data_IF_413273281133
#
_entry.id   IF_413273281133
#
_cell.length_a   1.000
_cell.length_b   1.000
_cell.length_c   1.000
_cell.angle_alpha   90.00
_cell.angle_beta   90.00
_cell.angle_gamma   90.00
#
_symmetry.space_group_name_H-M   'P 1'
#
loop_
_entity.id
_entity.type
_entity.pdbx_description
1 polymer ?
#
# COMPACT_ATOMS: atom_id res chain seq x y z
N UNK A 1 13.44 -23.03 13.29
CA UNK A 1 11.84 -23.11 13.62
C UNK A 1 11.73 -23.29 15.07
N UNK A 2 12.75 -22.95 15.91
CA UNK A 2 12.86 -22.81 17.60
C UNK A 2 13.45 -21.83 17.80
N UNK A 3 13.92 -20.59 17.76
CA UNK A 3 14.40 -19.14 17.74
C UNK A 3 13.96 -18.04 18.02
N UNK A 4 12.78 -18.34 17.87
CA UNK A 4 11.36 -16.95 17.97
C UNK A 4 10.64 -17.12 19.36
N UNK A 5 10.88 -17.70 20.61
CA UNK A 5 10.48 -17.48 21.89
C UNK A 5 11.03 -17.13 22.95
N UNK A 6 12.34 -16.40 22.67
CA UNK A 6 12.95 -15.33 23.57
C UNK A 6 12.58 -14.07 23.71
N UNK A 7 11.84 -13.56 22.57
CA UNK A 7 11.69 -11.90 23.01
C UNK A 7 10.14 -11.37 23.15
N UNK A 8 9.31 -12.80 23.60
CA UNK A 8 8.18 -12.53 24.39
C UNK A 8 8.41 -12.16 25.70
N UNK A 9 9.33 -11.36 26.65
CA UNK A 9 9.54 -11.84 28.22
C UNK A 9 9.39 -10.16 28.67
N UNK A 10 9.02 -9.37 28.14
CA UNK A 10 9.11 -8.01 28.77
C UNK A 10 8.65 -7.01 27.96
N UNK A 11 7.26 -7.00 28.57
CA UNK A 11 6.46 -5.68 29.21
C UNK A 11 6.07 -4.76 27.95
N UNK A 12 5.49 -5.71 26.83
CA UNK A 12 5.10 -5.35 25.55
C UNK A 12 3.47 -5.28 25.57
N UNK A 13 3.07 -5.46 26.51
CA UNK A 13 1.18 -5.91 26.52
C UNK A 13 0.45 -4.92 27.05
N UNK A 14 0.76 -3.56 27.76
CA UNK A 14 0.12 -2.77 27.89
C UNK A 14 0.35 -1.70 26.98
N UNK A 15 -1.05 -1.49 26.13
CA UNK A 15 -1.63 -0.73 25.52
C UNK A 15 -2.80 -0.96 24.85
N UNK A 16 -4.04 -2.27 25.59
CA UNK A 16 -4.77 -2.16 24.76
C UNK A 16 -5.52 -1.17 25.60
N UNK A 17 -6.19 -0.09 24.96
CA UNK A 17 -7.18 0.44 25.66
C UNK A 17 -8.39 -0.20 26.84
N UNK A 18 -8.63 0.13 27.83
CA UNK A 18 -9.10 -0.93 28.48
C UNK A 18 -11.00 -1.45 28.17
N UNK A 19 -11.35 -0.53 27.04
CA UNK A 19 -12.54 -0.58 25.62
C UNK A 19 -12.82 -1.96 25.21
N UNK A 20 -11.30 -2.67 24.45
CA UNK A 20 -10.76 -3.19 23.62
C UNK A 20 -10.59 -4.96 24.33
N UNK A 21 -9.71 -5.06 25.12
CA UNK A 21 -9.63 -5.87 25.75
C UNK A 21 -10.68 -6.84 26.87
N UNK A 22 -12.17 -6.61 26.38
CA UNK A 22 -13.13 -7.59 26.66
C UNK A 22 -13.93 -7.92 25.06
N UNK A 23 -13.33 -7.67 24.41
CA UNK A 23 -14.14 -8.50 23.22
C UNK A 23 -12.84 -9.52 22.69
N UNK A 24 -13.26 -10.77 23.45
CA UNK A 24 -12.21 -11.99 23.17
C UNK A 24 -12.13 -12.40 21.69
N UNK A 25 -12.71 -11.83 20.49
CA UNK A 25 -12.87 -11.87 19.70
C UNK A 25 -11.25 -11.08 18.69
N UNK A 26 -11.93 -9.83 18.96
CA UNK A 26 -10.68 -8.82 17.46
C UNK A 26 -9.19 -9.12 18.35
N UNK A 27 -8.89 -9.35 20.02
CA UNK A 27 -7.73 -9.92 20.46
C UNK A 27 -7.01 -11.08 19.07
N UNK A 28 -8.29 -12.00 19.44
CA UNK A 28 -7.83 -13.57 18.81
C UNK A 28 -7.18 -13.22 16.98
N UNK A 29 -8.17 -12.52 16.47
CA UNK A 29 -7.94 -11.67 15.07
C UNK A 29 -6.61 -11.05 15.03
N UNK A 30 -6.17 -10.28 16.03
CA UNK A 30 -4.85 -9.87 15.99
C UNK A 30 -3.74 -11.43 16.09
N UNK A 31 -3.92 -11.52 17.41
CA UNK A 31 -2.91 -12.76 17.46
C UNK A 31 -2.93 -13.79 16.24
N UNK A 32 -3.89 -13.93 15.24
CA UNK A 32 -3.16 -14.88 13.99
C UNK A 32 -3.56 -14.55 13.27
N UNK A 33 -3.60 -12.74 12.63
CA UNK A 33 -2.80 -11.94 12.10
C UNK A 33 -1.60 -11.76 12.12
N UNK A 34 -0.76 -11.77 12.91
CA UNK A 34 0.65 -11.55 13.62
C UNK A 34 1.29 -12.77 13.29
N UNK A 35 0.79 -13.57 13.46
CA UNK A 35 1.10 -15.54 13.34
C UNK A 35 1.10 -15.41 11.67
N UNK A 36 0.43 -15.19 10.63
CA UNK A 36 -0.01 -15.67 9.48
C UNK A 36 1.37 -14.65 8.64
N UNK A 37 1.67 -13.17 9.11
CA UNK A 37 2.28 -12.45 8.74
C UNK A 37 4.13 -12.84 8.81
N UNK A 38 4.13 -13.09 10.38
CA UNK A 38 5.45 -13.42 10.84
C UNK A 38 6.15 -14.94 10.14
N UNK A 39 4.54 -15.52 9.92
CA UNK A 39 5.20 -16.93 8.62
C UNK A 39 5.80 -17.14 7.32
N UNK A 40 5.69 -15.46 6.57
CA UNK A 40 5.48 -14.97 5.23
C UNK A 40 7.61 -14.47 5.21
N UNK A 41 8.24 -14.75 6.33
CA UNK A 41 9.94 -14.13 6.33
C UNK A 41 10.46 -15.11 6.01
N UNK A 42 11.78 -15.16 5.17
CA UNK A 42 13.02 -16.43 4.62
C UNK A 42 14.11 -15.51 4.65
N UNK A 43 14.84 -15.76 5.68
CA UNK A 43 15.77 -15.53 5.86
C UNK A 43 17.39 -15.66 4.66
N UNK A 44 18.12 -15.30 3.50
CA UNK A 44 18.74 -15.68 3.10
C UNK A 44 20.03 -16.21 3.35
N UNK A 45 20.91 -16.97 2.88
CA UNK A 45 22.31 -17.20 2.59
C UNK A 45 23.01 -16.21 2.49
N UNK A 46 22.55 -14.96 1.65
CA UNK A 46 23.37 -13.85 1.12
C UNK A 46 22.86 -12.31 1.98
N UNK A 47 22.27 -12.48 3.36
CA UNK A 47 21.63 -11.74 4.18
C UNK A 47 20.97 -10.89 3.83
N UNK A 48 20.18 -11.27 2.85
CA UNK A 48 18.63 -11.03 2.58
C UNK A 48 17.69 -11.26 2.46
N UNK A 49 16.58 -11.08 3.11
CA UNK A 49 15.48 -11.54 3.30
C UNK A 49 13.99 -11.19 2.52
N UNK A 50 14.13 -12.49 2.21
CA UNK A 50 12.51 -12.66 1.37
C UNK A 50 11.33 -13.04 2.16
N UNK A 51 10.34 -11.84 1.53
CA UNK A 51 8.80 -12.33 2.05
C UNK A 51 7.82 -12.24 1.12
N UNK A 52 7.47 -13.62 1.27
CA UNK A 52 6.02 -14.06 0.50
C UNK A 52 4.77 -13.44 0.67
N UNK A 53 4.13 -13.67 -0.61
CA UNK A 53 2.74 -13.04 -0.05
C UNK A 53 2.19 -13.51 1.15
N UNK A 54 2.42 -15.07 1.04
CA UNK A 54 1.66 -15.85 2.24
C UNK A 54 1.15 -17.47 1.29
N UNK A 55 0.52 -17.74 0.73
CA UNK A 55 -0.32 -18.65 -0.21
C UNK A 55 0.63 -18.55 -1.32
N UNK A 56 0.51 -17.64 -1.90
CA UNK A 56 1.85 -17.04 -3.41
C UNK A 56 3.04 -17.42 -3.07
N UNK A 57 4.15 -18.20 -3.05
CA UNK A 57 5.32 -17.89 -3.04
C UNK A 57 6.52 -17.63 -4.07
N UNK A 58 5.63 -15.85 -4.25
CA UNK A 58 6.56 -15.18 -4.71
C UNK A 58 6.49 -13.94 -3.79
N UNK A 59 7.45 -12.97 -4.30
CA UNK A 59 7.89 -11.50 -3.52
C UNK A 59 7.28 -10.14 -3.94
N UNK A 60 6.43 -9.72 -3.54
CA UNK A 60 5.91 -8.64 -4.37
C UNK A 60 6.70 -7.05 -3.99
N UNK A 61 7.08 -5.94 -3.90
CA UNK A 61 7.61 -4.95 -3.54
C UNK A 61 6.68 -4.25 -2.70
N UNK A 62 5.39 -4.55 -3.35
CA UNK A 62 4.25 -3.28 -2.24
C UNK A 62 3.98 -4.64 -1.06
N UNK A 63 3.49 -5.80 -0.91
CA UNK A 63 3.29 -6.70 -0.16
C UNK A 63 4.59 -6.52 0.81
N UNK A 64 5.59 -7.02 0.73
CA UNK A 64 6.84 -7.06 1.41
C UNK A 64 7.27 -5.85 2.51
N UNK A 65 6.91 -4.58 1.61
CA UNK A 65 7.25 -3.73 2.25
C UNK A 65 6.17 -3.11 3.55
N UNK A 66 4.59 -3.72 3.14
CA UNK A 66 4.19 -3.35 4.16
C UNK A 66 3.76 -4.66 5.30
N UNK A 67 4.20 -5.82 4.65
CA UNK A 67 4.39 -7.40 5.72
C UNK A 67 5.98 -6.48 6.58
N UNK A 68 6.90 -5.46 6.29
CA UNK A 68 8.08 -5.61 6.96
C UNK A 68 7.58 -4.80 8.28
N UNK A 69 6.70 -3.89 7.70
CA UNK A 69 6.34 -2.33 8.88
C UNK A 69 6.27 -3.03 10.45
N UNK A 70 5.23 -3.99 10.30
CA UNK A 70 4.98 -4.46 11.53
C UNK A 70 5.97 -5.27 12.55
N UNK A 71 7.42 -5.14 11.68
CA UNK A 71 9.03 -5.76 12.20
C UNK A 71 9.52 -4.49 12.26
N UNK A 72 9.67 -3.09 12.19
CA UNK A 72 10.62 -2.14 12.35
C UNK A 72 11.75 -2.08 13.18
N UNK A 73 11.66 -2.56 14.64
CA UNK A 73 12.46 -3.22 15.56
C UNK A 73 13.35 -4.09 15.15
N UNK A 74 13.32 -5.51 14.48
CA UNK A 74 13.91 -6.25 14.03
C UNK A 74 14.88 -5.63 13.24
N UNK A 75 15.87 -4.48 13.24
CA UNK A 75 16.53 -4.05 12.34
C UNK A 75 17.35 -4.94 11.46
N UNK A 76 17.59 -5.95 11.72
CA UNK A 76 18.21 -7.20 10.93
C UNK A 76 17.91 -7.85 10.07
N UNK A 77 16.37 -8.19 10.33
CA UNK A 77 15.29 -8.14 9.17
C UNK A 77 14.90 -7.80 7.96
N UNK A 78 14.52 -6.21 8.54
CA UNK A 78 13.99 -5.15 7.97
C UNK A 78 15.26 -4.43 7.04
N UNK A 79 16.18 -4.56 7.47
CA UNK A 79 17.71 -4.50 6.83
C UNK A 79 17.82 -5.18 5.77
N UNK A 80 17.88 -6.70 5.70
CA UNK A 80 17.48 -7.82 4.78
C UNK A 80 15.88 -7.60 4.16
N UNK A 81 15.22 -7.33 3.70
CA UNK A 81 14.15 -6.49 3.07
C UNK A 81 14.69 -5.74 2.49
N UNK A 82 15.24 -4.69 3.00
CA UNK A 82 15.23 -3.45 2.20
C UNK A 82 16.56 -3.80 1.26
N UNK A 83 17.48 -4.56 1.37
CA UNK A 83 18.36 -4.95 0.83
C UNK A 83 18.14 -5.87 -0.61
N UNK A 84 17.23 -6.62 -0.21
CA UNK A 84 16.24 -7.18 -0.95
C UNK A 84 16.12 -6.55 -2.25
N UNK A 85 14.87 -5.90 -1.57
CA UNK A 85 14.33 -4.93 -2.83
C UNK A 85 14.88 -4.10 -3.69
N UNK A 86 16.37 -3.81 -2.91
CA UNK A 86 17.44 -2.94 -4.03
C UNK A 86 17.60 -3.86 -4.94
N UNK A 87 18.19 -5.14 -4.88
CA UNK A 87 18.25 -6.10 -5.92
C UNK A 87 17.47 -6.06 -7.05
N UNK A 88 16.46 -6.42 -6.00
CA UNK A 88 15.15 -6.55 -7.29
C UNK A 88 14.98 -5.21 -8.20
N UNK A 89 14.86 -4.21 -7.55
CA UNK A 89 14.42 -3.07 -8.16
C UNK A 89 15.65 -2.85 -9.25
N UNK A 90 16.93 -3.20 -8.63
CA UNK A 90 18.11 -3.37 -10.07
C UNK A 90 18.06 -4.43 -11.23
N UNK A 91 16.95 -5.45 -10.71
CA UNK A 91 17.20 -6.72 -12.03
C UNK A 91 16.07 -5.97 -12.68
N UNK A 92 14.80 -5.56 -12.65
CA UNK A 92 13.27 -5.36 -13.28
C UNK A 92 12.65 -4.18 -12.67
N UNK A 93 12.56 -2.87 -12.90
CA UNK A 93 12.22 -2.11 -12.19
C UNK A 93 10.79 -1.99 -12.51
N UNK A 94 10.30 -2.56 -13.57
CA UNK A 94 8.54 -2.64 -13.87
C UNK A 94 8.73 -3.82 -13.51
N UNK A 95 8.81 -4.44 -12.78
CA UNK A 95 8.06 -5.93 -12.28
C UNK A 95 7.79 -5.62 -10.91
N UNK A 96 6.33 -6.34 -10.74
CA UNK A 96 5.83 -5.94 -9.32
C UNK A 96 6.25 -7.37 -8.49
N UNK A 97 6.79 -8.47 -9.12
CA UNK A 97 6.91 -9.57 -8.14
C UNK A 97 8.13 -10.37 -8.54
N UNK A 98 8.92 -11.22 -7.98
CA UNK A 98 9.88 -11.42 -7.76
C UNK A 98 9.99 -12.62 -7.08
N UNK A 99 10.56 -14.22 -7.24
CA UNK A 99 11.56 -15.17 -6.72
C UNK A 99 12.45 -15.86 -6.01
N UNK A 100 12.26 -16.41 -5.05
CA UNK A 100 13.63 -16.30 -4.75
C UNK A 100 14.56 -16.61 -4.21
N UNK A 101 15.15 -16.92 -6.11
CA UNK A 101 16.64 -17.35 -6.34
C UNK A 101 16.59 -15.88 -7.49
N UNK A 102 15.81 -14.75 -7.00
CA UNK A 102 16.00 -13.30 -8.02
C UNK A 102 15.85 -13.66 -9.54
N UNK A 103 14.28 -13.92 -9.50
CA UNK A 103 13.98 -14.09 -11.44
C UNK A 103 12.71 -13.35 -11.16
N UNK A 104 12.20 -12.44 -12.34
CA UNK A 104 10.77 -12.14 -12.34
C UNK A 104 10.34 -13.09 -11.89
N UNK A 105 8.80 -12.84 -11.24
CA UNK A 105 7.79 -13.83 -11.28
C UNK A 105 6.53 -13.62 -11.75
N UNK A 106 6.58 -12.28 -11.82
CA UNK A 106 5.36 -11.12 -13.16
C UNK A 106 6.05 -10.19 -13.14
N UNK A 107 5.78 -9.53 -14.16
CA UNK A 107 6.17 -8.18 -14.52
C UNK A 107 4.88 -7.15 -15.29
N UNK A 108 4.22 -7.23 -14.30
CA UNK A 108 3.10 -6.19 -14.13
C UNK A 108 4.00 -4.33 -13.52
N UNK A 109 3.36 -3.72 -14.60
CA UNK A 109 4.32 -2.36 -14.19
C UNK A 109 3.01 -1.51 -13.15
N UNK A 110 3.43 -1.28 -11.59
CA UNK A 110 2.60 -0.69 -11.09
C UNK A 110 3.56 0.40 -10.25
N UNK A 111 3.39 1.55 -10.88
CA UNK A 111 3.78 2.62 -9.76
C UNK A 111 4.16 2.55 -8.08
N UNK A 112 2.91 1.77 -7.70
CA UNK A 112 3.41 1.73 -5.95
C UNK A 112 4.31 0.33 -5.64
N UNK A 113 4.63 -0.68 -6.74
CA UNK A 113 5.97 -1.21 -6.79
C UNK A 113 7.32 -0.49 -6.13
N UNK A 114 7.17 0.53 -7.12
CA UNK A 114 8.46 1.88 -6.65
C UNK A 114 7.93 2.45 -5.52
N UNK A 115 6.80 2.83 -5.03
CA UNK A 115 6.58 3.50 -4.14
C UNK A 115 7.24 2.90 -2.43
N UNK A 116 6.36 1.63 -2.86
CA UNK A 116 6.37 0.81 -1.47
C UNK A 116 7.98 0.30 -0.79
N UNK A 117 9.10 0.40 -1.64
CA UNK A 117 10.75 0.18 -0.94
C UNK A 117 11.01 1.48 -0.60
N UNK A 118 10.82 2.58 -0.92
CA UNK A 118 10.96 3.89 0.00
C UNK A 118 10.25 4.07 1.16
N UNK A 119 9.05 4.12 1.32
CA UNK A 119 8.02 4.52 1.77
C UNK A 119 8.27 3.12 3.05
N UNK A 120 9.10 1.87 3.16
CA UNK A 120 9.50 0.89 4.78
C UNK A 120 10.86 1.83 4.56
N UNK A 121 12.04 1.80 4.23
CA UNK A 121 13.10 2.96 4.21
C UNK A 121 12.59 4.29 5.39
N UNK A 122 11.89 5.10 4.93
CA UNK A 122 11.30 6.06 6.05
C UNK A 122 10.57 5.73 7.12
N UNK A 123 9.68 4.86 7.31
CA UNK A 123 9.20 3.83 8.25
C UNK A 123 9.90 3.24 9.29
N UNK A 124 11.09 2.73 8.61
CA UNK A 124 12.20 2.69 9.35
C UNK A 124 13.46 2.99 9.87
N UNK A 125 13.55 4.22 9.21
CA UNK A 125 14.24 5.21 9.42
C UNK A 125 14.01 5.42 11.14
N UNK A 126 12.21 6.30 10.60
CA UNK A 126 11.55 7.13 11.71
C UNK A 126 11.42 6.34 12.68
N UNK A 127 11.51 5.08 12.94
CA UNK A 127 10.89 4.17 14.13
C UNK A 127 11.97 3.90 14.91
N UNK A 128 13.56 4.01 13.95
CA UNK A 128 14.72 3.07 14.87
C UNK A 128 16.19 4.06 14.98
N UNK A 129 15.69 5.45 14.23
CA UNK A 129 16.88 6.39 13.43
C UNK A 129 18.14 5.51 13.12
N UNK A 130 18.14 4.40 12.55
CA UNK A 130 19.02 3.88 11.80
C UNK A 130 19.35 4.40 10.58
N UNK A 131 20.13 4.99 10.15
CA UNK A 131 20.74 5.88 8.92
C UNK A 131 21.84 4.70 8.42
N UNK A 132 22.13 4.17 8.70
CA UNK A 132 22.91 2.71 7.56
C UNK A 132 22.63 2.53 6.85
N UNK A 133 21.02 2.44 6.44
CA UNK A 133 20.66 1.97 5.26
C UNK A 133 21.10 2.89 4.11
N UNK A 134 21.04 4.19 4.29
CA UNK A 134 21.62 5.58 3.47
C UNK A 134 23.06 5.37 2.88
N UNK A 135 22.94 4.15 2.05
CA UNK A 135 24.46 3.52 1.38
C UNK A 135 24.12 3.46 0.01
N UNK A 136 25.41 3.30 -0.86
CA UNK A 136 25.72 3.50 -2.15
C UNK A 136 24.33 2.41 -3.33
N UNK A 137 23.82 1.33 -2.59
CA UNK A 137 22.62 0.58 -2.88
C UNK A 137 21.31 1.19 -2.83
N UNK A 138 21.19 1.97 -1.70
CA UNK A 138 19.54 2.46 -1.78
C UNK A 138 19.27 3.42 -2.64
N UNK A 139 21.09 4.30 -2.28
CA UNK A 139 20.77 5.77 -3.62
C UNK A 139 20.59 5.30 -4.97
N UNK A 140 21.29 3.94 -5.55
CA UNK A 140 21.01 3.62 -6.94
C UNK A 140 19.78 2.82 -7.33
N UNK A 141 18.97 2.91 -6.31
CA UNK A 141 17.66 2.10 -6.41
C UNK A 141 16.76 3.25 -6.27
N UNK A 142 16.81 4.09 -5.99
CA UNK A 142 16.04 5.43 -5.78
C UNK A 142 16.18 6.22 -6.94
N UNK A 143 17.77 5.93 -7.50
CA UNK A 143 18.14 6.73 -8.96
C UNK A 143 17.27 6.37 -10.08
N UNK A 144 17.59 4.50 -9.79
CA UNK A 144 16.58 3.74 -10.82
C UNK A 144 15.13 4.27 -10.76
N UNK A 145 14.59 4.53 -9.46
CA UNK A 145 12.75 5.04 -9.47
C UNK A 145 12.85 5.88 -10.14
N UNK A 146 13.45 6.84 -9.83
CA UNK A 146 13.71 8.38 -10.20
C UNK A 146 13.55 8.91 -12.02
N UNK A 147 14.30 7.88 -12.55
CA UNK A 147 14.44 7.62 -13.53
C UNK A 147 13.70 6.81 -14.80
N UNK A 148 12.49 5.72 -13.74
CA UNK A 148 11.75 5.05 -14.26
C UNK A 148 10.33 6.08 -14.49
N UNK A 149 9.83 7.04 -12.95
CA UNK A 149 9.12 7.97 -13.23
C UNK A 149 9.42 8.93 -14.20
N UNK A 150 10.38 9.24 -14.64
CA UNK A 150 10.80 10.61 -15.16
C UNK A 150 10.51 9.96 -17.08
N UNK A 151 10.22 8.87 -17.22
CA UNK A 151 10.47 7.93 -18.53
C UNK A 151 8.72 7.84 -18.67
N UNK A 152 8.56 7.59 -17.50
CA UNK A 152 6.92 6.84 -17.86
C UNK A 152 5.74 8.07 -17.84
N UNK A 153 6.38 9.33 -17.44
CA UNK A 153 5.55 10.78 -17.50
C UNK A 153 5.48 11.11 -18.93
N UNK A 154 6.60 10.51 -19.83
CA UNK A 154 6.19 10.67 -21.37
C UNK A 154 6.52 9.30 -21.85
N UNK A 155 5.97 8.46 -21.49
CA UNK A 155 5.22 6.74 -21.72
C UNK A 155 5.41 6.27 -23.24
N UNK A 156 4.64 7.50 -24.44
CA UNK A 156 4.43 7.19 -25.54
C UNK A 156 6.07 7.57 -26.12
N UNK A 157 6.63 8.45 -25.69
CA UNK A 157 8.12 9.17 -26.72
C UNK A 157 9.24 8.03 -26.27
N UNK A 158 9.37 7.88 -24.63
CA UNK A 158 10.40 6.71 -23.98
C UNK A 158 10.47 5.54 -23.06
N UNK A 159 9.14 4.82 -23.30
CA UNK A 159 8.85 3.71 -22.63
C UNK A 159 9.76 2.82 -23.37
N UNK A 160 10.27 1.46 -22.97
CA UNK A 160 10.45 0.53 -23.34
C UNK A 160 9.45 -0.79 -22.71
N UNK A 161 8.34 -0.14 -22.22
CA UNK A 161 7.07 -1.44 -21.54
C UNK A 161 6.37 -1.11 -22.26
N UNK A 162 5.64 -2.30 -23.17
CA UNK A 162 4.47 -1.59 -23.81
C UNK A 162 3.41 -3.28 -23.58
N UNK A 163 2.93 -2.80 -23.00
CA UNK A 163 1.60 -3.80 -22.09
C UNK A 163 0.16 -2.76 -21.57
N UNK A 164 -0.72 -3.47 -21.84
CA UNK A 164 -1.89 -2.76 -21.79
C UNK A 164 -2.51 -1.25 -21.93
N UNK A 165 -1.19 -0.81 -22.68
CA UNK A 165 -1.33 0.40 -23.14
C UNK A 165 -2.90 0.66 -24.28
N UNK A 166 -3.28 2.01 -23.47
CA UNK A 166 -4.58 3.10 -24.32
C UNK A 166 -4.37 3.79 -24.71
N UNK A 167 -5.03 4.62 -25.51
CA UNK A 167 -4.89 6.10 -25.98
C UNK A 167 -4.75 7.23 -24.42
N UNK A 168 -3.46 7.74 -24.11
CA UNK A 168 -3.95 9.14 -23.18
C UNK A 168 -2.93 10.04 -24.16
N UNK A 169 -3.15 11.54 -23.15
CA UNK A 169 -2.15 12.33 -23.17
C UNK A 169 -1.01 12.02 -23.06
N UNK A 170 0.38 12.73 -23.32
CA UNK A 170 1.59 12.64 -23.10
C UNK A 170 1.57 13.53 -22.38
N UNK A 171 2.86 13.73 -21.69
CA UNK A 171 3.50 15.14 -21.09
C UNK A 171 2.49 15.98 -20.15
N UNK A 172 1.77 15.42 -19.69
CA UNK A 172 0.24 16.10 -18.46
C UNK A 172 0.97 15.92 -17.25
N UNK A 173 1.82 15.40 -16.94
CA UNK A 173 2.90 15.27 -15.41
C UNK A 173 2.61 14.62 -14.71
N UNK A 174 0.98 13.84 -15.08
CA UNK A 174 1.48 12.50 -14.54
C UNK A 174 2.29 11.12 -14.68
N UNK A 175 2.21 9.87 -14.19
CA UNK A 175 3.34 8.80 -13.79
C UNK A 175 2.12 7.61 -14.87
N UNK A 176 2.68 7.50 -15.65
CA UNK A 176 1.42 6.52 -16.76
C UNK A 176 1.88 5.05 -15.82
N UNK A 177 1.01 4.20 -15.82
CA UNK A 177 0.97 2.85 -15.11
C UNK A 177 0.38 2.01 -15.92
N UNK A 178 0.57 0.70 -15.95
CA UNK A 178 -0.57 -0.65 -16.77
C UNK A 178 -1.28 -1.17 -15.75
N UNK A 179 -1.00 -1.25 -14.74
CA UNK A 179 -1.95 -2.36 -13.89
C UNK A 179 -1.58 -1.24 -12.01
N UNK A 180 -2.58 -1.65 -11.66
CA UNK A 180 -3.48 -1.10 -9.94
C UNK A 180 -2.77 -1.93 -8.85
N UNK A 181 -2.43 -1.70 -8.04
CA UNK A 181 -2.34 -2.44 -6.90
C UNK A 181 -2.70 -3.52 -6.68
N UNK A 182 -3.88 -4.27 -7.36
CA UNK A 182 -5.10 -5.20 -7.14
C UNK A 182 -4.30 -6.38 -8.47
N UNK A 183 -2.80 -5.71 -9.22
CA UNK A 183 -2.52 -6.22 -10.17
C UNK A 183 -3.15 -6.46 -11.63
N UNK A 184 -4.54 -5.92 -11.19
CA UNK A 184 -5.52 -5.32 -12.89
C UNK A 184 -5.36 -4.71 -13.60
N UNK A 185 -5.62 -4.51 -14.80
CA UNK A 185 -5.42 -3.86 -15.74
C UNK A 185 -6.67 -2.34 -15.41
N UNK A 186 -5.72 -1.56 -15.72
CA UNK A 186 -6.24 -0.18 -15.68
C UNK A 186 -6.96 -0.12 -16.82
N UNK A 187 -8.11 0.68 -16.86
CA UNK A 187 -8.80 1.25 -17.98
C UNK A 187 -8.27 2.86 -18.74
N UNK A 188 -7.65 3.54 -18.01
CA UNK A 188 -6.85 4.85 -17.95
C UNK A 188 -5.25 4.13 -17.38
N UNK A 189 -4.01 4.95 -17.98
CA UNK A 189 -3.53 4.57 -17.48
C UNK A 189 -2.51 5.38 -16.91
N UNK A 190 -3.34 6.56 -16.11
CA UNK A 190 -3.24 7.57 -15.16
C UNK A 190 -4.07 7.54 -14.13
N UNK A 191 -3.25 5.72 -13.33
CA UNK A 191 -4.10 6.05 -11.65
C UNK A 191 -3.73 6.58 -10.60
N UNK A 192 -4.67 7.46 -10.18
CA UNK A 192 -4.76 9.12 -9.08
C UNK A 192 -4.29 8.74 -7.91
N UNK A 193 -4.93 7.33 -7.64
CA UNK A 193 -3.87 7.37 -6.15
C UNK A 193 -2.69 6.52 -6.29
N UNK A 194 -2.23 6.34 -7.18
CA UNK A 194 -0.56 5.18 -7.31
C UNK A 194 0.13 6.84 -7.84
N UNK A 195 -0.96 7.89 -8.64
CA UNK A 195 0.31 9.16 -8.44
C UNK A 195 0.24 9.66 -7.46
N UNK A 196 -0.65 9.50 -6.53
CA UNK A 196 -0.74 10.56 -4.95
C UNK A 196 0.38 9.74 -4.37
N UNK A 197 0.43 8.53 -4.40
CA UNK A 197 1.80 7.77 -3.72
C UNK A 197 2.83 8.21 -4.35
N UNK A 198 3.44 7.94 -5.62
CA UNK A 198 4.25 8.62 -5.80
C UNK A 198 4.79 10.07 -5.63
N UNK A 199 3.93 10.92 -5.33
CA UNK A 199 4.13 12.53 -5.16
C UNK A 199 4.86 12.33 -3.75
N UNK A 200 4.28 11.58 -2.80
CA UNK A 200 4.49 11.61 -1.42
C UNK A 200 6.39 10.78 -1.59
N UNK A 201 6.38 9.75 -2.12
CA UNK A 201 7.60 9.40 -2.71
C UNK A 201 8.59 10.04 -2.84
N UNK A 202 8.71 10.69 -3.97
CA UNK A 202 9.14 11.89 -4.86
C UNK A 202 10.03 13.08 -3.60
N UNK A 203 9.07 13.55 -3.04
CA UNK A 203 9.35 14.26 -1.53
C UNK A 203 9.84 13.67 -0.68
N UNK A 204 9.95 12.63 -0.24
CA UNK A 204 11.03 12.01 1.04
C UNK A 204 12.37 11.60 -0.40
N UNK A 205 12.32 11.50 -1.21
CA UNK A 205 13.51 10.81 -2.27
C UNK A 205 13.87 12.50 -2.37
N UNK A 206 13.26 13.22 -2.79
CA UNK A 206 14.06 14.82 -2.94
C UNK A 206 15.21 15.28 -1.69
N UNK A 207 14.06 14.84 -0.06
CA UNK A 207 14.55 15.14 1.04
C UNK A 207 16.19 14.30 1.31
N UNK A 208 16.23 13.20 1.16
CA UNK A 208 16.85 11.80 1.05
C UNK A 208 18.05 12.77 0.05
N UNK A 209 17.89 12.88 -0.83
CA UNK A 209 19.28 13.37 -2.18
C UNK A 209 19.81 14.30 -1.29
N UNK A 210 19.21 15.25 -1.04
CA UNK A 210 19.86 16.91 -0.61
C UNK A 210 20.78 16.43 1.01
N UNK A 211 19.77 15.72 1.58
CA UNK A 211 20.55 16.10 3.10
C UNK A 211 21.15 14.40 3.38
N UNK A 212 21.49 13.31 2.66
CA UNK A 212 21.76 12.11 2.86
C UNK A 212 23.02 12.15 2.05
N UNK A 213 22.73 12.33 0.63
CA UNK A 213 23.34 11.88 -0.72
C UNK A 213 24.15 13.77 -1.35
N UNK A 214 23.83 14.58 -0.99
CA UNK A 214 24.23 15.65 -1.29
C UNK A 214 24.20 15.80 -2.95
N UNK A 215 23.17 15.45 -3.41
CA UNK A 215 23.24 15.54 -4.35
C UNK A 215 21.32 16.35 -4.70
N UNK A 216 21.97 18.01 -5.19
CA UNK A 216 21.14 18.87 -5.17
C UNK A 216 20.21 18.75 -6.47
N UNK A 217 20.98 18.18 -7.52
CA UNK A 217 20.35 17.71 -9.00
C UNK A 217 19.43 16.95 -8.96
N UNK A 218 19.18 15.34 -8.06
CA UNK A 218 18.52 14.61 -8.22
C UNK A 218 17.21 14.80 -7.06
N UNK A 219 17.65 16.24 -6.34
CA UNK A 219 16.94 16.30 -5.19
C UNK A 219 15.98 17.47 -6.20
N UNK A 220 16.15 18.23 -7.05
CA UNK A 220 15.40 19.17 -7.67
C UNK A 220 14.75 18.41 -8.61
N UNK A 221 15.11 17.32 -9.67
CA UNK A 221 14.99 16.42 -10.59
C UNK A 221 13.04 15.89 -9.56
N UNK A 222 13.24 15.51 -8.45
CA UNK A 222 12.44 14.52 -7.33
C UNK A 222 11.47 15.88 -6.86
N UNK A 223 11.94 16.76 -6.49
CA UNK A 223 10.66 17.75 -6.57
C UNK A 223 9.77 18.25 -7.43
N UNK A 224 10.36 18.65 -8.55
CA UNK A 224 10.22 19.20 -9.99
C UNK A 224 8.92 18.12 -10.85
N UNK A 225 9.08 16.60 -10.33
CA UNK A 225 8.37 15.73 -10.51
C UNK A 225 7.73 16.08 -9.81
N UNK A 226 7.58 16.04 -8.58
CA UNK A 226 6.43 16.06 -7.31
C UNK A 226 5.22 16.94 -7.87
N UNK A 227 5.84 18.28 -7.85
CA UNK A 227 5.22 19.40 -8.39
C UNK A 227 4.53 19.03 -9.29
N UNK A 228 4.88 18.53 -10.54
CA UNK A 228 4.26 18.61 -11.91
C UNK A 228 3.08 17.57 -11.59
N UNK A 229 3.28 16.37 -10.69
CA UNK A 229 1.82 15.20 -10.43
C UNK A 229 1.12 15.87 -9.64
N UNK A 230 1.15 16.61 -8.39
CA UNK A 230 0.36 17.66 -7.42
C UNK A 230 -0.25 18.70 -8.48
N UNK A 231 0.63 18.98 -9.50
CA UNK A 231 -0.75 19.74 -10.02
C UNK A 231 -1.21 19.51 -11.18
N UNK A 232 -1.41 18.45 -11.76
CA UNK A 232 -1.52 17.33 -12.36
C UNK A 232 -3.42 17.19 -11.80
N UNK A 233 -2.93 16.59 -10.98
CA UNK A 233 -3.80 15.99 -9.81
C UNK A 233 -5.04 17.31 -9.72
N UNK A 234 -4.83 18.35 -9.18
CA UNK A 234 -5.57 19.32 -8.67
C UNK A 234 -6.29 20.17 -9.86
N UNK A 235 -5.73 20.27 -10.98
CA UNK A 235 -5.95 20.38 -12.12
C UNK A 235 -6.84 19.38 -12.96
N UNK A 236 -6.74 18.32 -13.57
CA UNK A 236 -6.96 17.31 -13.81
C UNK A 236 -7.34 15.88 -13.52
N UNK A 237 -7.73 16.10 -12.47
CA UNK A 237 -7.89 14.41 -11.64
C UNK A 237 -9.19 14.86 -10.56
N UNK A 238 -9.51 16.16 -10.50
CA UNK A 238 -10.56 16.33 -9.48
C UNK A 238 -11.83 17.28 -10.28
N UNK A 239 -12.69 16.31 -10.68
CA UNK A 239 -14.31 16.32 -11.42
C UNK A 239 -15.78 16.79 -10.39
N UNK A 240 -15.99 17.63 -11.10
CA UNK A 240 -17.64 18.01 -10.91
C UNK A 240 -18.87 17.34 -11.33
N UNK A 241 -18.90 16.08 -10.56
CA UNK A 241 -20.04 15.16 -10.10
C UNK A 241 -21.66 15.49 -10.11
N UNK A 242 -22.14 14.36 -9.98
CA UNK A 242 -23.48 14.86 -9.39
C UNK A 242 -23.61 14.33 -7.75
N UNK A 243 -22.55 13.74 -7.49
CA UNK A 243 -21.93 13.20 -6.02
C UNK A 243 -20.98 14.22 -5.36
N UNK A 244 -20.74 15.47 -6.07
CA UNK A 244 -19.53 16.20 -5.40
C UNK A 244 -18.49 16.86 -6.52
N UNK A 245 -17.77 17.92 -5.70
CA UNK A 245 -16.11 17.01 -6.11
C UNK A 245 -15.68 16.16 -6.15
N UNK A 246 -15.20 15.30 -6.38
CA UNK A 246 -14.41 13.65 -6.52
C UNK A 246 -13.54 13.65 -7.32
N UNK A 247 -12.40 13.11 -6.72
CA UNK A 247 -11.84 12.37 -7.33
C UNK A 247 -11.89 11.73 -8.19
N UNK A 248 -11.22 11.58 -9.23
CA UNK A 248 -11.02 10.41 -10.33
C UNK A 248 -10.23 9.12 -9.97
N UNK A 249 -10.12 7.99 -9.91
CA UNK A 249 -9.26 6.64 -9.51
C UNK A 249 -8.64 7.19 -10.93
N UNK A 250 -9.23 6.46 -12.16
CA UNK A 250 -8.29 6.70 -13.26
C UNK A 250 -8.26 7.92 -14.24
N UNK A 251 -7.80 8.70 -14.63
CA UNK A 251 -7.57 9.61 -16.18
C UNK A 251 -6.64 9.25 -17.15
N UNK A 252 -7.53 9.46 -18.58
CA UNK A 252 -6.52 9.72 -19.76
C UNK A 252 -5.57 10.73 -19.95
N UNK A 253 -6.17 11.58 -19.50
CA UNK A 253 -5.44 13.16 -19.70
C UNK A 253 -6.83 13.89 -20.67
N UNK A 254 -7.27 12.91 -21.73
CA UNK A 254 -8.09 13.46 -22.80
C UNK A 254 -9.55 13.88 -22.51
N UNK A 255 -9.97 14.18 -20.76
CA UNK A 255 -11.15 13.97 -20.55
C UNK A 255 -11.72 13.06 -20.29
N UNK A 256 -11.19 11.86 -20.39
CA UNK A 256 -12.15 10.68 -19.58
C UNK A 256 -11.81 10.46 -18.03
N UNK A 257 -12.58 10.14 -17.43
CA UNK A 257 -12.41 9.51 -16.20
C UNK A 257 -13.02 8.28 -15.73
N UNK A 258 -12.35 7.46 -15.06
CA UNK A 258 -12.82 6.19 -14.02
C UNK A 258 -13.54 6.83 -12.90
N UNK A 259 -14.59 6.63 -12.43
CA UNK A 259 -15.04 6.98 -10.93
C UNK A 259 -15.57 5.53 -10.19
N UNK A 260 -14.60 5.14 -9.13
CA UNK A 260 -14.84 3.94 -8.30
C UNK A 260 -13.57 4.61 -7.18
N UNK A 261 -13.07 2.81 -6.47
CA UNK A 261 -12.28 2.76 -5.67
C UNK A 261 -11.93 1.42 -6.03
N UNK A 262 -10.93 0.75 -5.01
CA UNK A 262 -10.43 -0.41 -4.94
C UNK A 262 -9.84 -0.41 -3.47
N UNK A 263 -9.69 -2.01 -3.29
CA UNK A 263 -9.58 -1.96 -2.03
C UNK A 263 -8.09 -1.85 -2.00
N UNK A 264 -7.46 -2.26 -2.84
CA UNK A 264 -5.76 -2.58 -2.86
C UNK A 264 -4.89 -1.13 -2.27
N UNK A 265 -4.36 -1.16 -1.60
CA UNK A 265 -3.69 0.04 -1.11
C UNK A 265 -2.24 0.27 -1.86
N UNK A 266 -1.68 1.71 -2.64
CA UNK A 266 -2.77 2.82 -2.56
C UNK A 266 -4.18 2.58 -3.75
N UNK A 267 -5.12 3.38 -2.19
CA UNK A 267 -6.83 3.59 -2.95
C UNK A 267 -6.72 5.03 -2.90
N UNK A 268 -7.85 5.46 -3.13
CA UNK A 268 -8.21 6.82 -3.31
C UNK A 268 -8.77 6.84 -1.43
N UNK A 269 -9.61 5.77 -0.89
CA UNK A 269 -9.73 5.46 0.80
C UNK A 269 -8.50 5.99 1.50
N UNK A 270 -7.35 5.42 1.00
CA UNK A 270 -5.97 5.34 1.93
C UNK A 270 -5.63 6.85 1.66
N UNK A 271 -5.95 7.96 0.92
CA UNK A 271 -5.17 8.92 0.90
C UNK A 271 -4.61 9.45 1.94
N UNK A 272 -5.47 9.57 3.23
CA UNK A 272 -4.85 10.33 4.40
C UNK A 272 -3.77 9.46 4.83
N UNK A 273 -3.64 8.06 4.44
CA UNK A 273 -2.86 7.31 5.30
C UNK A 273 -1.53 7.62 4.98
N UNK A 274 -1.19 8.12 3.16
CA UNK A 274 -0.15 8.17 2.30
C UNK A 274 0.40 9.33 3.06
N UNK A 275 -0.08 10.55 3.52
CA UNK A 275 0.47 11.66 3.73
C UNK A 275 0.77 13.08 3.04
N UNK A 276 0.16 12.55 1.98
CA UNK A 276 -0.59 13.26 1.05
C UNK A 276 -1.41 14.58 1.30
N UNK A 277 -1.00 15.90 0.81
CA UNK A 277 -1.83 16.65 0.79
C UNK A 277 -3.16 17.54 -0.01
N UNK A 278 -4.08 16.35 0.44
CA UNK A 278 -5.12 16.68 -0.35
C UNK A 278 -6.20 17.49 -0.28
N UNK A 279 -7.16 18.01 -0.95
CA UNK A 279 -8.35 18.82 -0.90
C UNK A 279 -9.47 18.08 -0.22
N UNK A 280 -9.66 18.71 1.33
CA UNK A 280 -10.28 18.19 2.18
C UNK A 280 -12.35 18.05 1.89
N UNK A 281 -12.23 18.72 1.16
CA UNK A 281 -14.00 18.95 0.76
C UNK A 281 -13.76 18.02 -0.60
N UNK A 282 -13.02 18.10 -1.42
CA UNK A 282 -13.32 17.21 -2.55
C UNK A 282 -12.71 15.39 -1.78
N UNK A 283 -12.00 14.84 -1.06
CA UNK A 283 -11.80 13.98 -0.21
C UNK A 283 -12.90 13.57 0.39
N UNK A 284 -13.66 14.47 1.33
CA UNK A 284 -14.38 13.81 1.91
C UNK A 284 -16.03 13.51 1.25
N UNK A 285 -15.87 13.76 -0.20
CA UNK A 285 -17.26 14.17 -1.31
C UNK A 285 -16.62 12.83 -1.69
N UNK A 286 -15.56 12.37 -2.31
CA UNK A 286 -14.82 11.00 -2.46
C UNK A 286 -15.12 9.86 -1.86
N UNK A 287 -14.73 10.27 -0.12
CA UNK A 287 -14.87 9.25 0.82
C UNK A 287 -16.49 8.77 1.02
N UNK A 288 -17.63 9.78 0.86
CA UNK A 288 -18.58 9.32 0.56
C UNK A 288 -19.29 8.53 -0.52
N UNK A 289 -18.52 9.09 -1.76
CA UNK A 289 -19.19 8.23 -2.98
C UNK A 289 -18.37 6.74 -3.06
N UNK A 290 -17.41 6.93 -2.41
CA UNK A 290 -16.32 5.26 -2.52
C UNK A 290 -17.53 4.25 -1.15
N UNK A 291 -17.86 4.72 0.01
CA UNK A 291 -18.47 4.01 0.73
C UNK A 291 -20.19 4.16 0.34
N UNK A 292 -21.06 4.10 -0.46
CA UNK A 292 -21.30 3.97 -1.07
C UNK A 292 -22.23 3.14 -2.32
N UNK A 293 -23.01 2.65 -2.30
CA UNK A 293 -23.63 2.10 -3.66
C UNK A 293 -23.13 2.66 -4.94
N UNK A 294 -22.75 3.87 -5.01
CA UNK A 294 -22.38 4.92 -6.02
C UNK A 294 -20.79 4.14 -6.57
N UNK A 295 -20.16 3.66 -6.10
CA UNK A 295 -18.86 2.77 -6.31
C UNK A 295 -19.37 1.45 -6.77
N UNK A 296 -18.72 0.71 -7.80
CA UNK A 296 -19.37 -0.19 -8.10
C UNK A 296 -18.59 -1.29 -7.65
N UNK A 297 -17.64 -1.09 -7.08
CA UNK A 297 -17.00 -2.29 -6.37
C UNK A 297 -17.62 -2.21 -4.56
N UNK A 298 -18.17 -1.19 -4.38
CA UNK A 298 -19.14 -1.01 -2.60
C UNK A 298 -19.95 -1.90 -2.66
N UNK A 299 -20.12 -3.19 -1.81
CA UNK A 299 -20.89 -3.99 -1.52
C UNK A 299 -21.53 -4.26 -0.35
N UNK A 300 -22.91 -4.44 0.14
CA UNK A 300 -23.44 -4.46 1.17
C UNK A 300 -24.36 -6.12 1.78
N UNK A 301 -23.47 -6.68 2.61
CA UNK A 301 -24.36 -7.70 3.17
C UNK A 301 -24.41 -8.01 4.51
N UNK A 302 -25.17 -9.04 5.07
CA UNK A 302 -25.56 -9.14 6.70
C UNK A 302 -24.34 -8.91 7.61
N UNK A 303 -23.07 -9.32 6.67
CA UNK A 303 -22.00 -9.96 7.98
C UNK A 303 -20.68 -7.98 7.79
N UNK A 304 -20.69 -7.43 6.38
CA UNK A 304 -19.99 -6.33 6.33
C UNK A 304 -20.68 -5.69 5.51
N UNK A 305 -20.21 -4.20 5.15
CA UNK A 305 -20.40 -3.45 3.89
C UNK A 305 -18.90 -2.83 3.88
N UNK A 306 -18.21 -2.93 2.41
CA UNK A 306 -17.20 -2.18 1.76
C UNK A 306 -16.92 -2.78 1.19
N UNK A 307 -15.52 -2.35 0.17
CA UNK A 307 -15.17 -1.71 -0.66
C UNK A 307 -14.53 -3.25 -1.23
N UNK A 308 -14.70 -3.84 -2.35
CA UNK A 308 -14.49 -5.34 -2.98
C UNK A 308 -13.08 -4.71 -3.98
N UNK A 309 -13.09 -5.74 -4.77
CA UNK A 309 -12.33 -5.46 -5.93
C UNK A 309 -12.73 -5.96 -7.71
N UNK A 310 -12.73 -5.91 -8.56
CA UNK A 310 -12.78 -6.50 -9.83
C UNK A 310 -11.78 -7.74 -9.76
N UNK A 311 -11.00 -7.78 -8.94
CA UNK A 311 -10.17 -9.03 -9.12
C UNK A 311 -10.94 -10.59 -8.56
N UNK A 312 -12.01 -10.13 -7.60
CA UNK A 312 -12.30 -10.96 -6.58
C UNK A 312 -14.18 -11.21 -7.26
N UNK A 313 -14.90 -11.91 -6.96
CA UNK A 313 -16.33 -12.49 -7.16
C UNK A 313 -17.15 -11.03 -6.32
N UNK A 314 -18.45 -10.81 -7.46
CA UNK A 314 -19.39 -9.97 -6.83
C UNK A 314 -19.84 -10.36 -5.64
N UNK A 315 -19.97 -9.46 -5.08
CA UNK A 315 -20.59 -8.95 -3.22
C UNK A 315 -19.37 -9.87 -2.21
N UNK A 316 -17.84 -10.12 -2.96
CA UNK A 316 -16.90 -10.00 -1.90
C UNK A 316 -16.29 -8.59 -1.41
N UNK A 317 -16.11 -8.61 -0.02
CA UNK A 317 -15.80 -7.50 0.67
C UNK A 317 -13.97 -7.45 0.62
N UNK A 318 -12.89 -6.93 1.02
CA UNK A 318 -12.10 -7.35 1.03
C UNK A 318 -11.83 -6.52 2.91
N UNK A 319 -11.32 -7.41 3.74
CA UNK A 319 -11.10 -6.63 4.90
C UNK A 319 -9.94 -5.25 4.94
N UNK A 320 -8.85 -5.33 4.08
CA UNK A 320 -8.08 -4.64 3.22
C UNK A 320 -8.81 -3.08 3.60
N UNK A 321 -10.11 -3.46 2.92
CA UNK A 321 -10.47 -1.77 2.71
C UNK A 321 -11.23 -1.39 4.09
N UNK A 322 -11.47 -2.09 4.91
CA UNK A 322 -12.25 -1.77 6.45
C UNK A 322 -10.59 -1.63 7.04
N UNK A 323 -9.57 -2.57 7.06
CA UNK A 323 -8.43 -1.59 7.90
C UNK A 323 -8.50 -0.33 7.85
N UNK A 324 -8.48 0.20 5.92
CA UNK A 324 -8.19 1.16 5.83
C UNK A 324 -9.45 2.61 6.19
N UNK A 325 -10.63 2.17 6.06
CA UNK A 325 -11.58 2.97 6.54
C UNK A 325 -11.68 3.00 7.89
N UNK A 326 -11.09 2.27 8.67
CA UNK A 326 -10.62 2.41 10.35
C UNK A 326 -10.22 4.06 10.63
N UNK A 327 -9.18 3.49 9.88
CA UNK A 327 -7.40 4.02 9.93
C UNK A 327 -8.17 5.79 9.41
N UNK A 328 -8.89 5.84 8.81
CA UNK A 328 -9.14 6.97 8.25
C UNK A 328 -10.33 7.54 8.28
N UNK A 329 -11.27 6.29 9.45
CA UNK A 329 -12.29 7.35 10.37
C UNK A 329 -11.96 8.41 10.67
N UNK A 330 -12.82 9.05 11.56
CA UNK A 330 -12.58 10.20 12.15
C UNK A 330 -13.72 10.35 13.67
N UNK A 331 -14.35 9.29 13.69
CA UNK A 331 -15.55 8.95 14.80
C UNK A 331 -15.26 8.02 15.30
N UNK A 332 -15.70 7.86 16.03
CA UNK A 332 -15.39 6.53 17.48
C UNK A 332 -16.13 5.59 17.00
N UNK A 333 -17.67 5.51 16.74
CA UNK A 333 -18.83 5.05 16.28
C UNK A 333 -18.83 4.09 14.74
N UNK A 334 -18.04 4.92 14.06
CA UNK A 334 -17.84 3.95 12.37
C UNK A 334 -16.63 3.33 12.97
N UNK A 335 -15.36 3.80 13.54
CA UNK A 335 -14.47 2.77 14.12
C UNK A 335 -15.12 1.76 14.26
N UNK A 336 -16.14 1.87 15.96
CA UNK A 336 -16.42 0.57 16.12
C UNK A 336 -17.15 -0.42 15.61
N UNK A 337 -17.92 0.15 14.46
CA UNK A 337 -18.57 -0.49 13.93
C UNK A 337 -17.62 -1.42 12.71
N UNK A 338 -16.84 -0.94 12.34
CA UNK A 338 -15.31 -1.79 11.46
C UNK A 338 -15.15 -2.75 12.15
N UNK A 339 -14.80 -2.60 13.88
CA UNK A 339 -13.81 -3.32 14.49
C UNK A 339 -14.53 -4.79 14.38
N UNK A 340 -16.66 -4.16 14.57
CA UNK A 340 -17.14 -5.46 14.75
C UNK A 340 -17.63 -6.86 13.19
N UNK A 341 -17.10 -6.01 12.53
CA UNK A 341 -17.13 -5.89 11.06
C UNK A 341 -15.86 -7.21 10.54
N UNK A 342 -15.01 -6.35 10.83
CA UNK A 342 -13.40 -7.35 11.57
C UNK A 342 -13.19 -8.34 11.82
N UNK A 343 -13.71 -8.51 13.10
CA UNK A 343 -13.78 -9.84 14.05
C UNK A 343 -15.03 -10.50 13.11
N UNK A 344 -15.84 -10.07 12.55
CA UNK A 344 -16.85 -11.23 11.88
C UNK A 344 -16.67 -11.19 10.44
N UNK A 345 -15.51 -10.95 10.00
CA UNK A 345 -15.21 -11.05 8.59
C UNK A 345 -14.23 -12.46 8.30
N UNK A 346 -13.85 -13.11 9.28
CA UNK A 346 -13.05 -14.53 9.02
C UNK A 346 -14.15 -16.10 8.93
N UNK A 347 -13.32 -17.08 8.29
CA UNK A 347 -14.65 -18.16 8.33
C UNK A 347 -14.37 -19.30 9.82
N UNK A 348 -13.96 -18.06 10.90
CA UNK A 348 -13.72 -18.75 12.23
C UNK A 348 -12.45 -19.28 12.38
N UNK A 349 -11.10 -19.09 11.50
CA UNK A 349 -9.88 -19.44 11.75
C UNK A 349 -9.18 -17.98 12.31
N UNK A 350 -9.38 -16.95 12.49
CA UNK A 350 -9.15 -15.30 13.14
C UNK A 350 -8.14 -14.60 12.04
N UNK A 351 -8.06 -15.26 10.95
CA UNK A 351 -7.45 -14.69 9.61
C UNK A 351 -8.26 -13.61 9.06
N UNK A 352 -7.27 -12.73 8.45
CA UNK A 352 -7.61 -11.69 7.43
C UNK A 352 -7.48 -12.42 5.85
N UNK A 353 -8.42 -12.39 5.80
CA UNK A 353 -8.65 -13.28 3.95
C UNK A 353 -8.26 -11.84 3.30
N UNK A 354 -8.26 -12.19 1.83
CA UNK A 354 -8.10 -11.72 0.95
C UNK A 354 -9.09 -10.73 0.32
N UNK A 355 -10.73 -11.63 0.54
CA UNK A 355 -11.71 -11.20 0.37
C UNK A 355 -12.95 -12.13 1.07
N UNK A 356 -14.18 -11.78 1.42
CA UNK A 356 -15.40 -12.27 1.47
C UNK A 356 -16.33 -12.17 1.25
N UNK A 357 -17.59 -12.91 0.91
CA UNK A 357 -18.63 -12.23 0.43
C UNK A 357 -19.24 -11.78 1.82
N UNK A 358 -19.72 -10.81 1.41
CA UNK A 358 -20.66 -10.33 2.21
C UNK A 358 -21.43 -10.78 3.37
N UNK A 359 -22.52 -11.74 2.69
CA UNK A 359 -23.27 -12.44 3.17
C UNK A 359 -22.84 -13.52 3.98
N UNK A 360 -22.12 -14.37 3.88
CA UNK A 360 -21.37 -15.44 4.33
C UNK A 360 -19.49 -15.57 4.05
N UNK A 361 -19.07 -14.84 5.76
CA UNK A 361 -17.39 -15.26 5.26
C UNK A 361 -16.81 -16.41 5.39
N UNK A 362 -17.47 -17.25 5.85
CA UNK A 362 -17.01 -18.87 5.13
C UNK A 362 -16.87 -19.08 3.35
N UNK A 363 -17.06 -17.70 2.93
CA UNK A 363 -16.58 -18.07 1.52
C UNK A 363 -15.94 -17.02 1.21
N UNK A 364 -14.27 -17.34 0.78
CA UNK A 364 -13.52 -15.75 0.94
C UNK A 364 -12.26 -16.58 0.06
N UNK A 365 -11.61 -16.22 -0.29
CA UNK A 365 -10.43 -15.83 -1.71
C UNK A 365 -9.25 -15.94 -0.22
N UNK A 366 -8.05 -16.75 -0.68
CA UNK A 366 -6.67 -16.41 -0.21
C UNK A 366 -6.64 -17.15 1.96
N UNK A 367 -6.41 -18.30 1.93
CA UNK A 367 -6.49 -18.41 3.18
C UNK A 367 -5.30 -17.69 3.83
N UNK A 368 -4.19 -17.59 3.40
CA UNK A 368 -3.19 -17.02 3.86
C UNK A 368 -2.53 -15.78 2.89
N UNK A 369 -2.87 -14.25 3.43
CA UNK A 369 -2.44 -13.18 3.33
C UNK A 369 -1.27 -12.38 4.09
N UNK A 370 -0.44 -12.43 3.84
CA UNK A 370 0.62 -11.50 4.57
C UNK A 370 0.09 -10.22 4.58
N UNK A 371 -0.42 -9.00 3.79
CA UNK A 371 -0.50 -8.43 3.17
C UNK A 371 -1.57 -7.49 4.24
N UNK A 372 -2.64 -7.82 4.38
CA UNK A 372 -3.77 -7.43 4.70
C UNK A 372 -3.96 -7.75 6.33
N UNK A 373 -3.04 -8.94 6.94
CA UNK A 373 -3.12 -8.92 8.03
C UNK A 373 -1.67 -8.06 8.91
N UNK A 374 -0.55 -8.00 8.06
CA UNK A 374 0.06 -6.96 8.28
C UNK A 374 -0.24 -5.33 8.73
N UNK A 375 -0.82 -5.25 7.36
CA UNK A 375 -1.55 -3.79 7.88
C UNK A 375 -2.58 -3.65 9.03
N UNK A 376 -3.89 -4.70 9.66
CA UNK A 376 -4.59 -4.70 10.66
C UNK A 376 -3.12 -4.68 11.68
N UNK A 377 -2.02 -5.39 11.66
CA UNK A 377 -1.03 -5.53 12.58
C UNK A 377 -0.56 -4.22 12.92
N UNK A 378 -0.23 -3.16 12.00
CA UNK A 378 0.13 -1.95 11.93
C UNK A 378 -0.55 -1.00 12.75
N UNK A 379 -2.12 -0.99 12.29
CA UNK A 379 -3.60 -0.32 13.00
C UNK A 379 -3.31 -0.31 14.49
N UNK A 380 -2.79 -1.54 15.04
CA UNK A 380 -2.96 -1.46 16.84
C UNK A 380 -1.45 -1.58 16.97
N UNK A 381 0.31 -1.63 16.48
CA UNK A 381 1.14 -1.34 16.80
C UNK A 381 1.43 0.02 16.69
N UNK A 382 0.68 0.65 16.00
CA UNK A 382 1.09 2.68 16.29
C UNK A 382 0.25 3.06 16.88
N UNK A 383 -0.95 2.93 18.07
CA UNK A 383 -1.28 3.57 18.78
C UNK A 383 -0.40 3.80 19.95
N UNK A 384 0.23 2.73 20.55
CA UNK A 384 1.36 2.28 21.83
C UNK A 384 2.10 3.33 21.72
N UNK A 385 2.46 4.00 20.86
CA UNK A 385 3.86 4.69 20.64
C UNK A 385 2.84 6.31 20.85
N UNK A 386 1.97 6.65 20.24
CA UNK A 386 1.32 8.44 20.54
C UNK A 386 0.78 7.98 22.33
N UNK A 387 0.46 7.11 22.69
CA UNK A 387 -0.18 7.53 24.20
C UNK A 387 1.38 7.76 25.24
N UNK A 388 2.38 7.97 24.77
CA UNK A 388 3.87 7.66 25.82
C UNK A 388 4.65 8.81 25.91
N UNK A 389 3.91 9.91 25.80
CA UNK A 389 4.08 11.31 25.92
C UNK A 389 3.33 11.93 27.04
#
# INVERSE_FOLDING_TARGET
MRILKQLTGGAVALVLCASVARSSTIGSVYNHAADVNAACFFRAPDKTTYVSTGDIDAMWLRDSSVQAMSYLSDRSLVRGVIARQERLLALDPYANAFTRDYRVAERKFEIDSLCYPIHLVDRYVGATNDTSVFDSRLYAAMHVILNVFAIEQRHADRSVYHQNERKAASDIGLIWSAYRPSDDRQLYNYNIPENIFAAVTLRSMANTFSTRYHNDHDANRATAMADSIENAIAKDAIFKTRHGRLYAYEIDGLGNAKFMDDANVPSLLSMPLLGYPYDHDAYAATRRFILSSANPYYFRGRFASGVGSAHTPANYIWPMSLVVQYRTASDSEERGSILKELAGSGAGDGALHESFDANDPRRFTRSRFGWVNALFEQTFLMNSVAEGN
#
